data_IF_030370953963
#
_entry.id   IF_030370953963
#
_cell.length_a   1.000
_cell.length_b   1.000
_cell.length_c   1.000
_cell.angle_alpha   90.00
_cell.angle_beta   90.00
_cell.angle_gamma   90.00
#
_symmetry.space_group_name_H-M   'P 1'
#
loop_
_entity.id
_entity.type
_entity.pdbx_description
1 polymer ?
#
# COMPACT_ATOMS: atom_id res chain seq x y z
N UNK A 1 1.11 17.34 -6.48
CA UNK A 1 -0.06 16.74 -6.28
C UNK A 1 0.37 16.31 -4.67
N UNK A 2 -0.98 16.29 -3.69
CA UNK A 2 -1.15 16.28 -2.56
C UNK A 2 -1.25 14.47 -2.30
N UNK A 3 -0.62 14.13 -1.32
CA UNK A 3 -0.82 12.77 -1.03
C UNK A 3 -1.82 12.90 -0.06
N UNK A 4 -2.56 12.20 -0.02
CA UNK A 4 -3.68 11.81 0.89
C UNK A 4 -3.61 10.70 1.92
N UNK A 5 -2.42 9.71 1.69
CA UNK A 5 -2.11 8.93 2.54
C UNK A 5 -1.57 8.73 4.35
N UNK A 6 -1.55 7.80 4.86
CA UNK A 6 -0.97 8.22 6.08
C UNK A 6 0.84 7.35 6.28
N UNK A 7 1.25 7.85 6.84
CA UNK A 7 2.35 7.06 7.36
C UNK A 7 2.85 6.48 8.71
N UNK A 8 2.77 5.48 8.45
CA UNK A 8 2.95 4.62 9.80
C UNK A 8 4.77 4.13 10.21
N UNK A 9 5.27 4.78 11.04
CA UNK A 9 6.71 4.35 11.44
C UNK A 9 6.28 2.57 11.94
N UNK A 10 7.61 1.28 11.45
CA UNK A 10 7.40 0.20 11.56
C UNK A 10 9.06 -0.21 12.06
N UNK A 11 8.89 -1.21 12.69
CA UNK A 11 10.17 -1.91 12.72
C UNK A 11 10.81 -2.39 10.92
N UNK A 12 11.97 -2.16 10.58
CA UNK A 12 12.68 -2.82 9.39
C UNK A 12 12.07 -4.65 9.28
N UNK A 13 11.56 -4.51 7.83
CA UNK A 13 10.86 -6.25 7.81
C UNK A 13 9.87 -6.65 8.04
N UNK A 14 8.88 -5.39 8.90
CA UNK A 14 7.35 -5.84 8.99
C UNK A 14 6.32 -6.29 8.27
N UNK A 15 5.66 -7.49 8.30
CA UNK A 15 5.22 -7.82 7.35
C UNK A 15 4.01 -6.36 7.12
N UNK A 16 3.55 -6.43 5.33
CA UNK A 16 2.28 -5.52 5.12
C UNK A 16 1.64 -6.65 4.83
N UNK A 17 0.68 -6.41 5.01
CA UNK A 17 -0.92 -7.34 5.11
C UNK A 17 -1.53 -6.09 3.99
N UNK A 18 -2.42 -7.01 2.92
CA UNK A 18 -3.68 -6.10 2.49
C UNK A 18 -4.93 -6.53 3.21
N UNK A 19 -5.62 -5.06 3.25
CA UNK A 19 -5.99 -4.25 4.08
C UNK A 19 -7.85 -5.07 3.13
N UNK A 20 -7.73 -5.57 2.56
CA UNK A 20 -8.88 -6.07 1.90
C UNK A 20 -8.86 -7.36 0.42
N UNK A 21 -9.88 -8.00 0.67
CA UNK A 21 -9.37 -8.89 -0.71
C UNK A 21 -9.29 -7.68 -2.14
N UNK A 22 -8.23 -8.49 -2.98
CA UNK A 22 -7.94 -7.73 -4.16
C UNK A 22 -7.32 -8.80 -5.27
N UNK A 23 -7.07 -7.82 -6.01
CA UNK A 23 -6.07 -8.11 -7.47
C UNK A 23 -4.77 -7.15 -7.33
N UNK A 24 -3.80 -8.24 -7.57
CA UNK A 24 -2.26 -7.00 -7.34
C UNK A 24 -2.72 -6.27 -8.92
N UNK A 25 -2.67 -5.04 -8.90
CA UNK A 25 -2.48 -4.31 -10.36
C UNK A 25 -1.02 -4.05 -10.59
N UNK A 26 -0.52 -3.36 -9.56
CA UNK A 26 0.87 -2.60 -9.77
C UNK A 26 2.14 -3.73 -8.39
N UNK A 27 2.99 -3.90 -8.70
CA UNK A 27 4.25 -4.84 -7.96
C UNK A 27 5.55 -4.00 -8.18
N UNK A 28 6.11 -2.84 -7.84
CA UNK A 28 7.49 -2.50 -8.75
C UNK A 28 7.85 -1.16 -8.24
N UNK A 29 9.12 -0.83 -8.44
CA UNK A 29 9.36 1.03 -8.09
C UNK A 29 8.53 1.62 -8.15
N UNK A 30 8.21 2.90 -7.89
CA UNK A 30 7.48 3.97 -8.51
C UNK A 30 8.38 5.46 -7.88
N UNK A 31 8.82 6.51 -8.23
CA UNK A 31 9.22 7.09 -8.27
C UNK A 31 8.92 8.26 -7.17
N UNK A 32 9.75 8.56 -6.39
CA UNK A 32 8.54 9.06 -4.63
C UNK A 32 7.88 8.21 -3.73
N UNK A 33 7.80 6.63 -4.51
CA UNK A 33 7.31 6.00 -3.02
C UNK A 33 8.02 5.32 -2.88
N UNK A 34 9.61 5.07 -3.61
CA UNK A 34 9.95 3.26 -3.63
C UNK A 34 9.28 2.21 -4.58
N UNK A 35 9.80 0.79 -3.53
CA UNK A 35 8.56 0.08 -3.91
C UNK A 35 7.58 -0.33 -3.20
N UNK A 36 6.18 -0.24 -4.24
CA UNK A 36 5.05 -0.36 -4.23
C UNK A 36 4.13 -1.13 -4.78
N UNK A 37 3.29 -1.48 -4.25
CA UNK A 37 2.09 -2.70 -3.97
C UNK A 37 0.76 -1.88 -4.09
N UNK A 38 0.06 -1.95 -5.35
CA UNK A 38 -1.10 -1.58 -5.43
C UNK A 38 -2.16 -2.37 -5.60
N UNK A 39 -2.96 -2.88 -5.02
CA UNK A 39 -4.47 -3.57 -4.68
C UNK A 39 -5.69 -3.00 -5.31
N UNK A 40 -6.29 -3.55 -6.05
CA UNK A 40 -7.88 -3.20 -7.05
C UNK A 40 -8.53 -4.21 -6.17
N UNK A 41 -9.50 -3.65 -5.60
CA UNK A 41 -10.55 -4.40 -4.53
C UNK A 41 -11.84 -4.16 -5.13
N UNK A 42 -11.70 -3.73 -6.59
CA UNK A 42 -13.37 -3.90 -7.53
C UNK A 42 -14.04 -2.54 -7.14
N UNK A 43 -14.98 -2.16 -7.50
CA UNK A 43 -16.06 -1.13 -7.40
C UNK A 43 -15.19 0.28 -7.33
N UNK A 44 -14.12 0.35 -7.96
CA UNK A 44 -13.65 1.97 -8.02
C UNK A 44 -12.58 2.21 -7.09
N UNK A 45 -12.25 0.97 -5.86
CA UNK A 45 -11.64 1.35 -4.92
C UNK A 45 -9.90 0.48 -4.81
N UNK A 46 -9.07 0.88 -4.64
CA UNK A 46 -7.44 0.87 -4.58
C UNK A 46 -7.03 1.06 -3.29
N UNK A 47 -5.93 0.11 -3.12
CA UNK A 47 -5.53 0.28 -2.03
C UNK A 47 -3.92 -0.04 -2.39
N UNK A 48 -2.61 1.43 -1.45
CA UNK A 48 -1.48 1.07 -2.18
C UNK A 48 -0.53 1.63 -1.16
N UNK A 49 0.65 0.78 -0.66
CA UNK A 49 1.67 0.43 0.28
C UNK A 49 3.04 0.72 -0.72
N UNK A 50 3.54 1.66 0.05
CA UNK A 50 4.88 2.10 -0.15
C UNK A 50 5.70 1.95 0.74
N UNK A 51 7.01 2.18 0.20
CA UNK A 51 8.64 2.49 1.05
C UNK A 51 8.74 0.60 1.28
N UNK A 52 8.17 -0.16 0.72
CA UNK A 52 8.51 -1.74 0.95
C UNK A 52 9.88 -1.87 0.78
N UNK A 53 10.49 -2.27 1.67
CA UNK A 53 11.88 -3.45 1.01
C UNK A 53 12.05 -4.65 0.58
N UNK A 54 10.92 -5.44 0.33
CA UNK A 54 10.23 -6.45 0.07
C UNK A 54 9.07 -6.49 -0.84
N UNK A 55 8.86 -7.27 -2.23
CA UNK A 55 7.31 -7.52 -2.40
C UNK A 55 7.11 -8.81 -2.69
N UNK A 56 6.17 -9.15 -1.75
CA UNK A 56 5.82 -10.98 -1.52
C UNK A 56 5.10 -11.49 -2.31
N UNK A 57 4.21 -10.37 -3.49
CA UNK A 57 3.16 -10.90 -4.48
C UNK A 57 3.91 -10.38 -5.94
N UNK A 58 2.56 -10.84 -6.92
CA UNK A 58 3.38 -10.00 -8.25
C UNK A 58 1.79 -9.92 -9.14
N UNK A 59 2.07 -9.03 -9.64
CA UNK A 59 0.94 -8.19 -10.70
C UNK A 59 0.29 -9.73 -11.42
N UNK A 60 -1.25 -9.53 -10.81
CA UNK A 60 -2.26 -10.18 -11.34
C UNK A 60 -2.53 -11.35 -10.23
N UNK A 61 -1.57 -11.31 -9.33
CA UNK A 61 -2.15 -12.55 -8.11
C UNK A 61 -3.57 -12.22 -7.15
N UNK A 62 -4.32 -12.64 -6.45
CA UNK A 62 -5.49 -12.39 -5.74
C UNK A 62 -5.12 -12.71 -4.36
N UNK A 63 -5.11 -12.00 -3.51
CA UNK A 63 -5.07 -11.62 -2.30
C UNK A 63 -6.11 -11.42 -1.30
N UNK A 64 -5.56 -12.38 -0.40
CA UNK A 64 -7.10 -12.80 0.60
C UNK A 64 -6.92 -11.02 2.23
N UNK A 65 -7.79 -10.30 2.21
CA UNK A 65 -7.51 -9.32 3.56
C UNK A 65 -6.65 -10.16 4.21
N UNK A 66 -6.07 -9.37 4.69
CA UNK A 66 -4.70 -9.62 5.85
C UNK A 66 -3.60 -10.46 5.33
N UNK A 67 -3.50 -10.99 4.02
CA UNK A 67 -2.30 -11.49 3.57
C UNK A 67 -1.40 -10.80 3.54
N UNK A 68 -0.22 -11.66 3.74
CA UNK A 68 1.23 -10.82 3.76
C UNK A 68 1.11 -10.85 2.20
N UNK A 69 1.55 -9.61 1.41
CA UNK A 69 2.35 -9.07 0.26
C UNK A 69 3.65 -8.03 0.33
N UNK A 70 3.99 -8.00 0.93
CA UNK A 70 5.54 -7.27 1.67
C UNK A 70 6.01 -6.78 2.78
N UNK A 71 7.33 -6.57 2.54
CA UNK A 71 7.52 -6.10 4.05
C UNK A 71 8.19 -4.68 4.04
N UNK A 72 7.79 -3.52 5.04
CA UNK A 72 8.35 -2.48 5.21
C UNK A 72 9.78 -2.74 4.90
N UNK A 73 9.97 -1.18 4.90
CA UNK A 73 11.82 -0.94 4.78
C UNK A 73 11.59 0.81 4.52
N UNK A 74 12.87 1.59 4.07
CA UNK A 74 13.49 2.71 3.76
C UNK A 74 12.96 2.92 2.08
N UNK A 75 12.29 2.25 1.14
CA UNK A 75 12.91 2.66 -0.11
C UNK A 75 11.80 3.83 -0.58
N UNK A 76 12.69 4.81 -1.35
CA UNK A 76 11.94 5.84 -1.49
C UNK A 76 12.78 6.82 -1.36
N UNK A 77 12.38 7.58 -0.50
CA UNK A 77 12.86 8.90 0.36
C UNK A 77 12.77 9.14 1.83
N UNK A 78 12.36 8.64 2.27
CA UNK A 78 12.01 8.52 4.01
C UNK A 78 13.36 9.08 4.41
N UNK A 79 14.16 7.36 4.48
CA UNK A 79 15.51 7.85 5.84
C UNK A 79 15.13 6.35 6.67
N UNK A 80 14.07 6.51 7.03
CA UNK A 80 13.12 5.77 8.20
C UNK A 80 12.32 4.46 7.23
N UNK A 81 12.24 3.33 8.65
CA UNK A 81 11.20 2.60 8.23
C UNK A 81 9.92 2.84 8.41
N UNK A 82 9.16 2.72 7.21
CA UNK A 82 7.67 3.74 7.33
C UNK A 82 6.97 2.45 6.40
N UNK A 83 5.68 2.46 6.44
CA UNK A 83 4.49 2.11 5.69
C UNK A 83 3.54 3.38 5.18
N UNK A 84 3.64 3.54 4.21
CA UNK A 84 2.78 4.64 3.26
C UNK A 84 1.50 4.04 3.20
N UNK A 85 0.65 4.48 3.20
CA UNK A 85 -0.65 3.78 3.35
C UNK A 85 -1.61 5.05 2.46
N UNK A 86 -1.99 4.44 1.46
CA UNK A 86 -3.18 5.00 0.38
C UNK A 86 -4.62 4.53 0.19
N UNK A 87 -6.01 5.05 0.19
CA UNK A 87 -6.58 4.58 -0.17
C UNK A 87 -7.50 5.32 -1.20
N UNK A 88 -7.81 4.97 -2.47
CA UNK A 88 -8.16 5.56 -3.28
C UNK A 88 -9.51 4.83 -4.10
N UNK A 89 -10.26 5.83 -4.07
CA UNK A 89 -11.85 5.53 -4.82
C UNK A 89 -11.89 6.21 -6.27
N UNK A 90 -12.04 5.55 -7.22
CA UNK A 90 -11.70 6.19 -8.32
C UNK A 90 -9.90 6.51 -8.84
N UNK A 91 -10.11 7.90 -9.19
CA UNK A 91 -8.83 8.89 -9.54
C UNK A 91 -8.49 9.12 -7.90
N UNK A 92 -9.20 9.89 -7.27
CA UNK A 92 -9.06 10.50 -6.08
C UNK A 92 -8.75 9.52 -5.16
N UNK A 93 -7.92 10.17 -4.07
CA UNK A 93 -7.48 9.80 -2.71
C UNK A 93 -8.54 9.65 -1.92
N UNK A 94 -8.47 9.14 -0.85
CA UNK A 94 -9.53 9.29 0.18
C UNK A 94 -8.48 9.42 1.72
N UNK A 95 -9.38 9.80 2.02
CA UNK A 95 -8.49 9.92 3.77
C UNK A 95 -8.93 8.57 3.86
N UNK A 96 -7.69 7.80 4.45
CA UNK A 96 -7.67 6.13 5.24
C UNK A 96 -8.28 6.30 6.55
N UNK A 97 -8.01 7.29 7.25
CA UNK A 97 -8.51 7.87 8.69
C UNK A 97 -10.05 7.49 8.42
N UNK A 98 -10.58 8.81 8.11
CA UNK A 98 -11.97 8.72 7.46
C UNK A 98 -12.82 7.39 7.29
N UNK A 99 -12.01 6.81 6.14
CA UNK A 99 -12.79 5.65 5.60
C UNK A 99 -13.34 4.59 6.75
N UNK A 100 -11.93 4.05 7.45
CA UNK A 100 -11.39 2.96 8.23
C UNK A 100 -12.82 3.23 9.32
N UNK A 101 -12.49 4.69 9.72
CA UNK A 101 -13.55 4.95 11.12
C UNK A 101 -15.46 4.66 10.56
N UNK A 102 -15.78 4.70 9.21
CA UNK A 102 -16.79 4.12 8.84
C UNK A 102 -17.29 2.80 8.94
N UNK A 103 -16.26 2.15 9.28
CA UNK A 103 -16.66 0.94 8.75
C UNK A 103 -16.80 0.00 10.41
#
# INVERSE_FOLDING_TARGET
>A
MQRKGIEIKTLEGSAIHAVMPGTVVYADWLKGYGLVIILDHANGFFSLYAHASKILTSVGAQVASGQAIGETGDTGMTGENTLYFELREGAEAVDPLQWLARR
#
